data_IF_314504717859
#
_entry.id   IF_314504717859
#
_cell.length_a   1.000
_cell.length_b   1.000
_cell.length_c   1.000
_cell.angle_alpha   90.00
_cell.angle_beta   90.00
_cell.angle_gamma   90.00
#
_symmetry.space_group_name_H-M   'P 1'
#
loop_
_entity.id
_entity.type
_entity.pdbx_description
1 polymer ?
#
# COMPACT_ATOMS: atom_id res chain seq x y z
N UNK A 1 -24.60 36.81 30.88
CA UNK A 1 -23.12 36.75 30.43
C UNK A 1 -22.78 35.70 29.56
N UNK A 2 -22.58 35.57 28.23
CA UNK A 2 -21.97 34.96 27.27
C UNK A 2 -21.12 33.99 27.91
N UNK A 3 -20.95 32.75 28.02
CA UNK A 3 -19.89 31.72 27.58
C UNK A 3 -19.27 31.87 26.38
N UNK A 4 -18.44 32.53 25.75
CA UNK A 4 -17.91 32.12 24.53
C UNK A 4 -17.14 30.63 24.64
N UNK A 5 -17.34 29.72 24.11
CA UNK A 5 -16.32 28.46 24.00
C UNK A 5 -15.61 28.73 22.72
N UNK A 6 -14.08 29.08 22.96
CA UNK A 6 -13.24 29.47 21.92
C UNK A 6 -12.96 27.64 21.70
N UNK A 7 -13.14 27.12 20.43
CA UNK A 7 -13.02 25.87 19.70
C UNK A 7 -11.69 25.95 18.94
N UNK A 8 -10.51 25.39 19.99
CA UNK A 8 -9.17 25.45 19.06
C UNK A 8 -9.09 24.44 18.07
N UNK A 9 -9.36 24.33 17.05
CA UNK A 9 -9.47 23.65 15.91
C UNK A 9 -7.58 23.75 15.60
N UNK A 10 -7.15 22.97 16.18
CA UNK A 10 -5.48 22.19 16.28
C UNK A 10 -5.99 21.74 15.18
N UNK A 11 -5.31 22.78 13.32
CA UNK A 11 -5.37 21.84 12.30
C UNK A 11 -4.20 21.36 12.24
N UNK A 12 -3.79 19.98 12.70
CA UNK A 12 -2.25 19.54 13.16
C UNK A 12 -2.77 18.30 11.59
N UNK A 13 -1.68 18.36 11.20
CA UNK A 13 -0.88 17.44 9.95
C UNK A 13 -1.57 16.24 10.00
N UNK A 14 -3.20 15.98 9.04
CA UNK A 14 -3.52 15.19 8.98
C UNK A 14 -2.76 13.71 9.02
N UNK A 15 -2.61 13.00 9.92
CA UNK A 15 -1.70 12.03 10.20
C UNK A 15 -2.24 10.64 8.71
N UNK A 16 -1.22 10.29 8.20
CA UNK A 16 -1.39 9.38 7.01
C UNK A 16 -2.12 8.30 7.69
N UNK A 17 -3.14 7.60 7.05
CA UNK A 17 -3.83 6.38 7.50
C UNK A 17 -2.63 4.97 6.88
N UNK A 18 -2.88 3.69 7.57
CA UNK A 18 -1.76 3.14 6.92
C UNK A 18 -1.90 2.26 5.75
N UNK A 19 -3.19 2.47 4.82
CA UNK A 19 -2.71 2.31 3.00
C UNK A 19 -1.76 3.50 2.41
N UNK A 20 -2.37 4.55 3.11
CA UNK A 20 -1.00 5.74 2.64
C UNK A 20 0.65 5.42 3.36
N UNK A 21 0.59 5.19 4.06
CA UNK A 21 2.33 4.81 5.13
C UNK A 21 2.30 3.84 4.39
N UNK A 22 1.99 2.98 3.89
CA UNK A 22 2.34 1.62 2.72
C UNK A 22 2.61 1.70 1.80
N UNK A 23 1.86 2.35 1.34
CA UNK A 23 1.77 2.62 -0.38
C UNK A 23 3.11 3.73 -0.69
N UNK A 24 3.67 4.41 0.67
CA UNK A 24 4.45 5.63 0.39
C UNK A 24 6.05 4.71 0.63
N UNK A 25 6.08 4.05 1.94
CA UNK A 25 6.82 3.19 1.96
C UNK A 25 7.05 2.11 1.18
N UNK A 26 6.60 1.56 0.57
CA UNK A 26 6.95 0.54 -0.87
C UNK A 26 7.35 1.70 -1.51
N UNK A 27 6.70 2.98 -1.99
CA UNK A 27 7.27 3.50 -2.76
C UNK A 27 8.52 4.54 -3.23
N UNK A 28 8.90 4.30 -2.02
CA UNK A 28 10.03 5.27 -1.42
C UNK A 28 11.50 4.02 -1.45
N UNK A 29 11.27 2.30 -1.40
CA UNK A 29 12.12 1.58 -1.02
C UNK A 29 11.80 0.39 -2.51
N UNK A 30 11.34 0.92 -3.31
CA UNK A 30 11.46 -0.19 -4.57
C UNK A 30 12.26 0.51 -5.12
N UNK A 31 13.35 -0.99 -5.60
CA UNK A 31 14.68 -1.26 -5.83
C UNK A 31 14.48 -0.43 -7.73
N UNK A 32 13.77 -0.97 -8.15
CA UNK A 32 13.37 -0.37 -9.35
C UNK A 32 13.42 0.85 -9.70
N UNK A 33 12.88 1.92 -8.98
CA UNK A 33 12.95 3.11 -8.68
C UNK A 33 14.77 3.82 -9.18
N UNK A 34 15.13 3.18 -8.68
CA UNK A 34 16.86 3.71 -8.58
C UNK A 34 17.49 3.36 -10.55
N UNK A 35 16.97 2.49 -11.11
CA UNK A 35 17.27 2.62 -12.34
C UNK A 35 16.92 3.42 -13.34
N UNK A 36 18.27 4.79 -13.72
CA UNK A 36 19.07 5.23 -14.92
C UNK A 36 18.25 6.53 -15.49
N UNK A 37 16.64 5.97 -15.38
CA UNK A 37 15.93 6.45 -16.84
C UNK A 37 14.68 6.64 -16.02
N UNK A 38 14.07 5.97 -14.88
CA UNK A 38 13.00 5.94 -14.16
C UNK A 38 12.68 7.12 -12.46
N UNK A 39 12.66 8.52 -13.32
CA UNK A 39 12.20 9.52 -11.99
C UNK A 39 10.29 9.58 -11.76
N UNK A 40 9.88 8.24 -11.72
CA UNK A 40 8.96 8.03 -11.12
C UNK A 40 8.90 8.88 -9.88
N UNK A 41 7.87 10.17 -9.37
CA UNK A 41 7.76 10.15 -8.10
C UNK A 41 7.50 9.59 -7.70
N UNK A 42 7.96 9.32 -5.92
CA UNK A 42 7.63 8.29 -5.00
C UNK A 42 6.27 8.82 -4.63
N UNK A 43 5.64 9.66 -4.29
CA UNK A 43 4.27 10.58 -4.46
C UNK A 43 3.36 9.96 -5.40
N UNK A 44 3.87 10.67 -6.81
CA UNK A 44 2.89 9.50 -7.57
C UNK A 44 2.73 8.76 -7.94
N UNK A 45 4.13 7.24 -7.23
CA UNK A 45 3.87 6.06 -7.09
C UNK A 45 2.95 5.56 -5.54
N UNK A 46 3.09 5.83 -4.97
CA UNK A 46 2.38 6.09 -4.21
C UNK A 46 0.66 5.93 -4.11
N UNK A 47 0.38 7.42 -4.93
CA UNK A 47 -1.23 7.68 -5.19
C UNK A 47 -1.70 6.49 -6.00
N UNK A 48 -0.61 6.28 -7.58
CA UNK A 48 -1.22 5.21 -8.22
C UNK A 48 -1.35 3.51 -7.19
N UNK A 49 -0.48 3.53 -6.47
CA UNK A 49 -0.80 1.97 -5.78
C UNK A 49 -2.00 2.19 -4.60
N UNK A 50 -2.27 3.76 -3.79
CA UNK A 50 -3.02 3.56 -2.89
C UNK A 50 -4.22 3.22 -2.97
N UNK A 51 -4.83 2.69 -4.02
CA UNK A 51 -6.30 2.15 -4.27
C UNK A 51 -6.00 0.40 -3.92
N UNK A 52 -4.85 -0.42 -4.10
CA UNK A 52 -4.49 -1.53 -3.78
C UNK A 52 -4.26 -1.77 -2.26
N UNK A 53 -3.73 -0.78 -1.51
CA UNK A 53 -3.89 -0.80 -0.16
C UNK A 53 -4.88 -0.48 0.20
N UNK A 54 -5.63 0.19 0.14
CA UNK A 54 -7.05 0.92 0.56
C UNK A 54 -7.88 -0.75 0.40
N UNK A 55 -8.26 -1.32 -0.65
CA UNK A 55 -8.67 -2.65 -0.99
C UNK A 55 -8.30 -3.78 0.32
N UNK A 56 -6.91 -3.67 0.26
CA UNK A 56 -6.12 -5.10 1.39
C UNK A 56 -6.77 -4.58 2.78
N UNK A 57 -6.58 -3.66 3.23
CA UNK A 57 -6.94 -3.13 4.33
C UNK A 57 -8.48 -3.11 4.67
N UNK A 58 -9.25 -2.64 3.91
CA UNK A 58 -10.27 -2.90 3.58
C UNK A 58 -10.94 -4.73 4.24
N UNK A 59 -10.17 -5.50 3.25
CA UNK A 59 -10.53 -6.86 3.24
C UNK A 59 -10.08 -7.36 4.61
N UNK A 60 -8.69 -6.66 5.33
CA UNK A 60 -8.36 -7.03 6.94
C UNK A 60 -9.60 -6.56 8.04
N UNK A 61 -10.39 -5.29 7.70
CA UNK A 61 -11.86 -5.19 8.49
C UNK A 61 -12.69 -6.06 8.40
N UNK A 62 -12.84 -6.44 7.00
CA UNK A 62 -14.02 -7.12 6.44
C UNK A 62 -13.54 -9.02 7.62
N UNK A 63 -12.07 -9.10 7.47
CA UNK A 63 -11.85 -10.27 8.29
C UNK A 63 -12.21 -10.39 10.00
N UNK A 64 -11.71 -9.23 10.03
CA UNK A 64 -12.48 -8.91 11.70
C UNK A 64 -13.67 -8.57 12.04
N UNK A 65 -14.60 -8.36 11.24
CA UNK A 65 -16.11 -8.18 11.27
C UNK A 65 -16.59 -9.88 10.86
N UNK A 66 -16.41 -10.42 10.34
CA UNK A 66 -16.65 -12.05 9.95
C UNK A 66 -16.32 -12.95 11.07
N UNK A 67 -15.13 -12.30 12.27
CA UNK A 67 -14.91 -13.19 13.24
C UNK A 67 -13.47 -13.53 13.23
N UNK A 68 -13.23 -13.65 12.12
CA UNK A 68 -11.63 -14.58 11.84
C UNK A 68 -10.83 -14.30 13.67
N UNK A 69 -10.00 -15.38 13.56
CA UNK A 69 -9.24 -15.11 14.49
C UNK A 69 -7.73 -14.43 14.29
N UNK A 70 -7.04 -14.22 15.03
CA UNK A 70 -5.34 -13.71 15.11
C UNK A 70 -4.77 -14.39 13.68
N UNK A 71 -5.00 -15.67 13.96
CA UNK A 71 -4.22 -16.68 13.74
C UNK A 71 -4.68 -17.04 12.44
N UNK A 72 -5.92 -17.29 12.06
CA UNK A 72 -6.56 -17.42 10.95
C UNK A 72 -6.05 -16.14 9.92
N UNK A 73 -6.26 -14.99 10.21
CA UNK A 73 -5.60 -13.45 10.13
C UNK A 73 -4.18 -13.92 9.38
N UNK A 74 -3.59 -14.02 10.23
CA UNK A 74 -2.48 -14.85 9.65
C UNK A 74 -1.99 -15.28 8.49
N UNK A 75 -2.97 -16.07 8.59
CA UNK A 75 -2.49 -17.12 7.38
C UNK A 75 -3.07 -16.36 6.38
N UNK A 76 -4.10 -15.94 6.43
CA UNK A 76 -4.48 -15.30 5.14
C UNK A 76 -3.15 -14.23 4.83
N UNK A 77 -2.90 -13.24 5.92
CA UNK A 77 -1.52 -12.41 5.51
C UNK A 77 -0.47 -12.97 5.03
N UNK A 78 -0.01 -14.25 5.65
CA UNK A 78 0.84 -14.88 4.45
C UNK A 78 0.55 -15.62 3.10
N UNK A 79 -1.13 -15.44 2.91
CA UNK A 79 -1.32 -15.81 1.79
C UNK A 79 -1.10 -14.96 0.58
N UNK A 80 -1.24 -13.58 1.05
CA UNK A 80 -1.49 -12.13 0.62
C UNK A 80 -0.15 -12.19 -0.16
N UNK A 81 1.21 -12.21 1.22
CA UNK A 81 2.33 -11.91 0.84
C UNK A 81 2.72 -13.17 -0.11
N UNK A 82 2.81 -14.16 -0.26
CA UNK A 82 3.14 -15.51 -0.97
C UNK A 82 2.23 -15.34 -2.48
N UNK A 83 1.22 -15.02 -2.68
CA UNK A 83 0.56 -14.58 -4.09
C UNK A 83 1.36 -13.17 -4.58
N UNK A 84 1.85 -12.07 -4.13
CA UNK A 84 2.22 -10.76 -4.23
C UNK A 84 3.92 -10.84 -4.47
N UNK A 85 4.75 -12.07 -3.58
CA UNK A 85 5.89 -11.63 -3.69
C UNK A 85 6.31 -12.42 -4.67
N UNK A 86 5.81 -13.51 -5.52
CA UNK A 86 6.30 -13.70 -7.06
C UNK A 86 5.56 -13.68 -8.08
N UNK A 87 4.89 -12.12 -7.81
CA UNK A 87 4.51 -11.30 -9.01
C UNK A 87 5.81 -10.66 -9.78
N UNK A 88 6.22 -11.60 -10.58
CA UNK A 88 7.39 -10.80 -11.25
C UNK A 88 7.49 -10.76 -12.44
N UNK A 89 6.17 -10.46 -13.33
CA UNK A 89 5.69 -10.04 -14.45
C UNK A 89 4.61 -9.00 -14.41
N UNK A 90 4.59 -7.31 -14.50
CA UNK A 90 3.91 -6.88 -15.26
C UNK A 90 4.13 -6.29 -16.48
N UNK A 91 3.27 -5.46 -17.17
CA UNK A 91 3.18 -4.64 -18.57
C UNK A 91 2.95 -3.40 -18.07
N UNK A 92 3.62 -2.63 -17.59
CA UNK A 92 4.05 -1.24 -18.06
C UNK A 92 4.07 -0.31 -19.47
N UNK A 93 3.45 0.48 -19.44
CA UNK A 93 3.09 1.39 -20.24
C UNK A 93 3.91 2.48 -20.39
N UNK A 94 5.54 1.85 -21.30
CA UNK A 94 6.17 3.56 -21.07
C UNK A 94 6.15 4.43 -21.69
N UNK A 95 5.65 6.19 -21.63
CA UNK A 95 5.81 6.90 -21.86
C UNK A 95 4.36 7.24 -22.21
N UNK A 96 2.98 6.90 -21.68
CA UNK A 96 1.68 7.10 -22.25
C UNK A 96 1.47 6.64 -23.82
N UNK A 97 2.73 5.63 -24.46
CA UNK A 97 2.56 5.20 -26.05
C UNK A 97 1.76 4.38 -26.03
N UNK A 98 0.54 4.07 -26.15
CA UNK A 98 -0.50 2.61 -25.66
C UNK A 98 0.14 1.31 -26.92
N UNK A 99 1.20 1.72 -27.70
CA UNK A 99 1.45 1.07 -28.46
C UNK A 99 2.79 0.22 -28.11
N UNK A 100 3.32 1.06 -27.20
CA UNK A 100 4.55 0.49 -26.66
C UNK A 100 4.38 -0.48 -25.23
N UNK A 101 3.99 -1.65 -25.11
CA UNK A 101 4.28 -2.29 -23.85
C UNK A 101 6.00 -3.49 -23.80
N UNK A 102 6.39 -2.51 -23.02
CA UNK A 102 7.57 -3.11 -22.36
C UNK A 102 7.40 -4.38 -21.32
N UNK A 103 7.85 -5.31 -21.58
CA UNK A 103 7.41 -6.22 -20.62
C UNK A 103 8.47 -6.14 -19.47
N UNK A 104 8.16 -5.97 -18.58
CA UNK A 104 8.96 -5.45 -17.23
C UNK A 104 9.43 -6.66 -16.16
N UNK A 105 10.30 -7.55 -16.43
CA UNK A 105 10.67 -8.66 -15.11
C UNK A 105 10.68 -7.65 -14.18
N UNK A 106 9.52 -7.46 -13.15
CA UNK A 106 9.75 -6.52 -12.08
C UNK A 106 10.74 -7.66 -11.05
N UNK A 107 12.11 -6.52 -10.62
CA UNK A 107 12.63 -7.16 -9.64
C UNK A 107 12.65 -7.61 -8.23
N UNK A 108 12.96 -8.79 -8.27
CA UNK A 108 12.36 -10.24 -7.06
C UNK A 108 11.92 -9.51 -6.04
N UNK A 109 13.17 -8.59 -5.81
CA UNK A 109 12.88 -7.65 -4.48
C UNK A 109 11.64 -6.74 -4.19
N UNK A 110 12.08 -5.82 -5.53
CA UNK A 110 10.31 -4.84 -5.52
C UNK A 110 9.43 -5.84 -5.62
N UNK A 111 8.85 -7.38 -5.71
CA UNK A 111 7.95 -8.36 -5.67
C UNK A 111 7.73 -8.95 -4.34
N UNK A 112 8.49 -8.75 -3.54
CA UNK A 112 8.89 -9.35 -2.24
C UNK A 112 8.57 -8.21 -0.83
N UNK A 113 9.45 -6.61 -1.68
CA UNK A 113 8.37 -5.61 -0.89
C UNK A 113 7.33 -5.53 -0.78
N UNK A 114 6.62 -5.71 -2.48
CA UNK A 114 4.64 -5.58 -2.32
C UNK A 114 4.31 -5.98 -1.80
N UNK A 115 4.45 -8.06 -1.79
CA UNK A 115 3.83 -8.89 -0.98
C UNK A 115 4.16 -8.30 0.71
N UNK A 116 5.16 -8.16 1.01
CA UNK A 116 5.15 -7.75 3.09
C UNK A 116 4.44 -6.48 2.86
N UNK A 117 4.15 -5.29 2.59
CA UNK A 117 3.49 -3.95 2.40
C UNK A 117 2.19 -4.70 2.44
N UNK A 118 1.52 -5.25 1.40
CA UNK A 118 0.28 -5.42 1.61
C UNK A 118 -0.14 -6.44 2.42
N UNK A 119 0.76 -7.52 2.67
CA UNK A 119 0.61 -8.15 4.02
C UNK A 119 0.56 -7.22 5.69
N UNK A 120 1.59 -6.39 5.50
CA UNK A 120 1.06 -6.04 6.74
C UNK A 120 -0.06 -5.04 6.90
N UNK A 121 -0.51 -4.47 5.34
CA UNK A 121 -1.86 -3.52 5.57
C UNK A 121 -2.84 -4.52 5.90
N UNK A 122 -3.29 -5.37 5.35
CA UNK A 122 -3.93 -6.24 5.79
C UNK A 122 -4.18 -6.46 7.09
N UNK A 123 -3.01 -6.53 8.24
CA UNK A 123 -2.97 -6.97 9.59
C UNK A 123 -3.46 -5.83 10.26
N UNK A 124 -2.79 -4.33 9.38
CA UNK A 124 -3.79 -3.26 10.27
C UNK A 124 -5.11 -3.32 9.84
N UNK A 125 -5.58 -3.42 8.88
CA UNK A 125 -6.97 -3.42 8.48
C UNK A 125 -7.97 -4.41 9.61
N UNK A 126 -7.15 -5.58 9.85
CA UNK A 126 -7.72 -6.45 10.79
C UNK A 126 -7.47 -5.74 12.97
N UNK A 127 -6.43 -5.11 12.55
CA UNK A 127 -6.04 -4.83 14.12
C UNK A 127 -6.85 -3.27 14.38
N UNK A 128 -7.34 -2.42 13.20
CA UNK A 128 -7.86 -1.31 13.41
C UNK A 128 -6.49 -0.46 13.85
N UNK A 129 -5.43 -0.69 13.00
CA UNK A 129 -4.33 0.27 13.26
C UNK A 129 -5.01 1.49 12.46
N UNK A 130 -4.67 2.60 12.40
CA UNK A 130 -5.02 4.00 11.85
C UNK A 130 -3.77 4.54 10.65
#
# INVERSE_FOLDING_TARGET
MLITAVIIALGGCAAKTSPERHSIYYARHDPTMMGGNYASSPDATAKANLPAYKQIYQQGQDAKTKGLTPAQAQTLADEIYKVNANVTSGTETFMNLKEHKTQITRDERASQLWGQTLKETFLDGFNGVK
#
